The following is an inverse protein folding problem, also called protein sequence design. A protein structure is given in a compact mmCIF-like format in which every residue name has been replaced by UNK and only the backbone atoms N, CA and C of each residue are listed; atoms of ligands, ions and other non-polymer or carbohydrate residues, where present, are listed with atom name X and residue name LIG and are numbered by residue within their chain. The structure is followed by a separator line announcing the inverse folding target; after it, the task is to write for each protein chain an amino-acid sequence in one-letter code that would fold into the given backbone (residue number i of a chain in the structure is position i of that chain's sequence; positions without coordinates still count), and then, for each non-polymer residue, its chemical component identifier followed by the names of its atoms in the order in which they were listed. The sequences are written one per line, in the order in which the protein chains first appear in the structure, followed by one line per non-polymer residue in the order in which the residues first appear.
data_IF_200454454932
#
_entry.id   IF_200454454932
#
_cell.length_a   1.000
_cell.length_b   1.000
_cell.length_c   1.000
_cell.angle_alpha   90.00
_cell.angle_beta   90.00
_cell.angle_gamma   90.00
#
_symmetry.space_group_name_H-M   'P 1'
#
loop_
_entity.id
_entity.type
_entity.pdbx_description
1 polymer ?
#
# COMPACT_ATOMS: atom_id res chain seq x y z
N UNK A 1 -19.30 2.93 -3.72
CA UNK A 1 -17.91 2.36 -4.04
C UNK A 1 -17.50 3.81 -4.33
N UNK A 2 -15.98 3.88 -4.74
CA UNK A 2 -16.08 4.68 -5.81
C UNK A 2 -14.00 4.61 -5.52
N UNK A 3 -13.80 4.86 -6.55
CA UNK A 3 -12.39 4.27 -6.89
C UNK A 3 -11.74 5.90 -7.50
N UNK A 4 -10.70 6.34 -6.81
CA UNK A 4 -10.35 7.45 -7.07
C UNK A 4 -8.16 7.22 -7.25
N UNK A 5 -8.16 8.10 -8.45
CA UNK A 5 -6.92 8.05 -9.25
C UNK A 5 -5.61 8.40 -8.36
N UNK A 6 -4.66 8.14 -8.48
CA UNK A 6 -3.48 8.64 -8.06
C UNK A 6 -2.48 8.97 -8.71
N UNK A 7 -1.70 10.20 -8.90
CA UNK A 7 -0.26 10.25 -9.64
C UNK A 7 0.37 9.06 -10.08
N UNK A 8 0.50 7.89 -9.57
CA UNK A 8 1.15 6.14 -9.79
C UNK A 8 0.11 5.40 -10.46
N UNK A 9 0.29 5.03 -11.38
CA UNK A 9 -0.30 4.11 -12.29
C UNK A 9 -0.96 2.86 -11.80
N UNK A 10 -2.19 2.91 -11.61
CA UNK A 10 -2.81 1.53 -11.24
C UNK A 10 -3.21 1.44 -9.71
N UNK A 11 -2.50 2.65 -8.99
CA UNK A 11 -2.81 2.78 -7.45
C UNK A 11 -3.97 3.81 -7.14
N UNK A 12 -5.00 3.21 -6.37
CA UNK A 12 -6.13 3.45 -6.59
C UNK A 12 -6.49 3.71 -4.64
N UNK A 13 -7.34 5.37 -4.30
CA UNK A 13 -7.60 5.24 -3.12
C UNK A 13 -9.33 4.68 -3.20
N UNK A 14 -10.00 3.75 -2.47
CA UNK A 14 -11.10 3.15 -2.23
C UNK A 14 -11.63 4.05 -1.28
N UNK A 15 -12.93 4.64 -1.64
CA UNK A 15 -13.97 5.19 -0.59
C UNK A 15 -15.18 4.39 -0.51
N UNK A 16 -15.81 3.92 0.67
CA UNK A 16 -16.99 3.16 0.46
C UNK A 16 -17.88 3.82 1.04
N UNK A 17 -19.35 3.19 1.19
CA UNK A 17 -20.47 3.98 1.85
C UNK A 17 -20.30 3.90 3.04
N UNK A 18 -20.87 4.42 4.29
CA UNK A 18 -20.24 3.97 5.56
C UNK A 18 -22.26 4.48 6.24
N UNK A 19 -22.97 3.72 6.91
CA UNK A 19 -24.74 3.79 6.93
C UNK A 19 -23.90 4.12 8.60
N UNK A 20 -24.67 4.64 9.47
CA UNK A 20 -24.56 5.29 10.48
C UNK A 20 -26.12 5.08 10.99
N UNK A 21 -26.51 4.63 12.31
CA UNK A 21 -27.39 4.76 13.27
C UNK A 21 -27.04 4.85 14.89
N UNK A 22 -27.88 4.84 15.39
CA UNK A 22 -28.49 4.87 16.79
C UNK A 22 -26.89 4.10 17.61
N UNK A 23 -26.64 3.01 16.85
CA UNK A 23 -25.87 1.97 17.27
C UNK A 23 -24.73 2.24 16.89
N UNK A 24 -24.20 2.57 15.97
CA UNK A 24 -22.90 2.96 15.16
C UNK A 24 -23.21 2.73 13.96
N UNK A 25 -22.14 2.48 13.09
CA UNK A 25 -22.20 2.20 11.80
C UNK A 25 -21.97 0.96 11.13
N UNK A 26 -21.82 0.58 9.61
CA UNK A 26 -21.89 -0.02 8.83
C UNK A 26 -21.38 0.04 7.42
N UNK A 27 -19.72 -0.92 6.82
CA UNK A 27 -19.95 -0.32 5.76
C UNK A 27 -19.42 -1.52 5.19
N UNK A 28 -19.37 -1.89 4.18
CA UNK A 28 -19.03 -3.00 2.92
C UNK A 28 -16.91 -2.48 2.99
N UNK A 29 -16.60 -3.27 3.28
CA UNK A 29 -14.64 -3.04 3.03
C UNK A 29 -14.30 -3.59 1.80
N UNK A 30 -15.38 -4.68 1.70
CA UNK A 30 -14.71 -5.63 -0.15
C UNK A 30 -15.97 -6.28 -0.23
N UNK A 31 -15.97 -6.14 -1.80
CA UNK A 31 -16.79 -7.11 -2.61
C UNK A 31 -16.53 -7.32 -3.84
N UNK A 32 -16.45 -8.54 -4.35
CA UNK A 32 -15.63 -8.88 -5.59
C UNK A 32 -16.58 -8.09 -6.42
N UNK A 33 -18.09 -8.24 -6.11
CA UNK A 33 -18.60 -7.55 -7.69
C UNK A 33 -18.29 -6.10 -7.69
N UNK A 34 -18.64 -5.35 -6.48
CA UNK A 34 -18.24 -4.25 -6.34
C UNK A 34 -16.99 -3.60 -7.28
N UNK A 35 -15.92 -4.16 -6.84
CA UNK A 35 -14.54 -4.34 -7.71
C UNK A 35 -14.30 -4.76 -9.02
N UNK A 36 -15.21 -5.34 -9.49
CA UNK A 36 -14.99 -5.32 -10.67
C UNK A 36 -16.15 -4.43 -11.55
N UNK A 37 -16.69 -3.88 -11.30
CA UNK A 37 -17.96 -2.92 -11.41
C UNK A 37 -16.66 -1.27 -11.65
N UNK A 38 -15.87 -1.21 -10.83
CA UNK A 38 -14.58 -0.49 -10.51
C UNK A 38 -13.19 -0.69 -11.61
N UNK A 39 -13.63 -1.95 -12.22
CA UNK A 39 -12.53 -2.40 -13.11
C UNK A 39 -10.83 -2.84 -12.51
N UNK A 40 -11.57 -4.02 -11.04
CA UNK A 40 -10.90 -4.24 -10.15
C UNK A 40 -10.91 -5.72 -10.23
N UNK A 41 -10.48 -6.59 -10.70
CA UNK A 41 -10.73 -7.95 -10.72
C UNK A 41 -10.13 -9.10 -9.76
N UNK A 42 -9.68 -8.72 -8.90
CA UNK A 42 -8.33 -8.96 -8.09
C UNK A 42 -8.79 -9.94 -7.11
N UNK A 43 -8.90 -11.27 -6.98
CA UNK A 43 -9.14 -11.95 -5.89
C UNK A 43 -8.16 -12.21 -5.12
N UNK A 44 -8.35 -12.00 -3.76
CA UNK A 44 -7.80 -11.92 -2.69
C UNK A 44 -8.04 -13.51 -2.08
N UNK A 45 -6.91 -13.78 -0.99
CA UNK A 45 -6.66 -15.20 -0.63
C UNK A 45 -6.01 -14.96 0.61
N UNK A 46 -5.72 -13.94 0.94
CA UNK A 46 -5.12 -14.00 2.23
C UNK A 46 -5.25 -12.42 3.10
N UNK A 47 -6.01 -12.91 4.33
CA UNK A 47 -5.70 -11.93 5.22
C UNK A 47 -4.81 -11.39 6.22
N UNK A 48 -4.18 -10.18 6.58
CA UNK A 48 -3.31 -10.13 7.50
C UNK A 48 -3.53 -9.04 8.11
N UNK A 49 -3.21 -9.04 9.64
CA UNK A 49 -3.32 -7.72 10.63
C UNK A 49 -2.25 -7.35 11.25
N UNK A 50 -1.26 -6.23 11.49
CA UNK A 50 -0.86 -6.01 12.08
C UNK A 50 -0.99 -4.75 13.79
N UNK A 51 0.04 -4.67 14.94
CA UNK A 51 -0.63 -3.68 15.39
C UNK A 51 1.19 -2.88 15.54
N UNK A 52 0.71 -1.63 15.43
CA UNK A 52 2.03 -0.57 16.24
C UNK A 52 1.88 -0.18 17.12
N UNK A 53 2.23 -0.14 18.49
CA UNK A 53 2.51 0.72 19.43
C UNK A 53 2.76 2.13 19.76
N UNK A 54 3.34 2.43 19.11
CA UNK A 54 4.44 3.83 18.89
C UNK A 54 3.42 4.70 17.71
N UNK A 55 3.49 5.52 17.31
CA UNK A 55 3.55 7.05 16.55
C UNK A 55 4.81 6.97 16.03
N UNK A 56 5.23 7.35 14.44
CA UNK A 56 6.89 7.14 14.25
C UNK A 56 6.99 5.41 14.15
N UNK A 57 6.71 4.76 13.95
CA UNK A 57 6.79 2.97 13.84
C UNK A 57 6.78 3.29 11.81
N UNK A 58 7.38 3.03 11.28
CA UNK A 58 7.53 2.99 9.95
C UNK A 58 7.66 1.35 9.40
N UNK A 59 6.79 0.93 8.93
CA UNK A 59 7.32 -0.59 8.20
C UNK A 59 7.18 0.03 6.80
N UNK A 60 8.35 -1.11 6.33
CA UNK A 60 8.76 -1.22 4.51
C UNK A 60 10.09 -0.52 4.29
N UNK A 61 10.14 -0.12 3.08
CA UNK A 61 9.21 -0.55 1.45
C UNK A 61 9.54 -1.89 1.32
N UNK A 62 8.04 -2.53 1.31
CA UNK A 62 8.17 -3.98 0.78
C UNK A 62 7.50 -4.64 -0.35
N UNK A 63 8.18 -5.83 -0.72
CA UNK A 63 7.31 -6.14 -1.39
C UNK A 63 7.59 -7.71 -1.56
N UNK A 64 7.27 -8.69 -2.81
CA UNK A 64 7.31 -9.79 -3.21
C UNK A 64 7.44 -9.86 -4.25
N UNK A 65 8.98 -10.52 -5.12
CA UNK A 65 9.18 -10.56 -6.50
C UNK A 65 7.96 -11.47 -7.06
N UNK A 66 7.83 -11.56 -8.28
CA UNK A 66 7.15 -12.28 -8.90
C UNK A 66 7.80 -14.54 -8.96
N UNK A 67 7.23 -15.00 -8.61
CA UNK A 67 5.63 -15.27 -9.26
C UNK A 67 5.17 -15.24 -7.79
N UNK A 68 5.49 -14.36 -7.00
CA UNK A 68 4.53 -14.33 -5.16
C UNK A 68 4.37 -13.19 -4.96
N UNK A 69 4.21 -12.21 -6.34
CA UNK A 69 4.12 -10.54 -6.00
C UNK A 69 2.35 -10.53 -6.00
N UNK A 70 2.26 -9.50 -4.86
CA UNK A 70 1.05 -9.47 -4.28
C UNK A 70 0.29 -8.01 -4.38
N UNK A 71 -0.96 -8.06 -5.20
CA UNK A 71 -1.64 -6.74 -4.82
C UNK A 71 -2.55 -6.74 -3.44
N UNK A 72 -2.28 -5.70 -3.19
CA UNK A 72 -2.75 -5.26 -1.41
C UNK A 72 -4.21 -4.22 -1.26
N UNK A 73 -5.09 -4.51 -0.65
CA UNK A 73 -6.32 -3.82 -0.65
C UNK A 73 -6.31 -3.28 1.18
N UNK A 74 -5.22 -2.35 1.77
CA UNK A 74 -5.18 -1.63 3.16
C UNK A 74 -6.07 -1.11 3.59
N UNK A 75 -5.84 -1.03 4.59
CA UNK A 75 -6.57 0.19 5.64
C UNK A 75 -6.17 -0.29 7.21
N UNK A 76 -6.41 1.34 7.78
CA UNK A 76 -6.38 1.34 9.28
C UNK A 76 -7.72 1.42 9.72
N UNK A 77 -7.94 0.25 10.73
CA UNK A 77 -8.81 -0.09 11.64
C UNK A 77 -8.76 0.46 12.76
N UNK A 78 -7.78 0.99 13.65
CA UNK A 78 -7.28 1.59 14.94
C UNK A 78 -6.21 2.63 14.60
N UNK A 79 -6.45 4.26 15.27
CA UNK A 79 -5.35 5.42 14.82
C UNK A 79 -5.04 5.93 13.56
N UNK A 80 -4.34 5.93 13.05
CA UNK A 80 -4.09 6.64 11.85
C UNK A 80 -2.46 6.09 11.34
N UNK A 81 -2.59 5.86 9.65
CA UNK A 81 -1.37 6.32 8.93
C UNK A 81 -1.18 7.11 7.87
N UNK A 82 0.04 7.17 7.55
CA UNK A 82 0.21 7.72 6.10
C UNK A 82 1.17 6.53 5.06
N UNK A 83 0.18 5.88 4.16
CA UNK A 83 0.33 5.00 3.42
C UNK A 83 1.21 5.27 1.63
N UNK A 84 2.24 4.58 1.77
CA UNK A 84 3.16 4.87 0.53
C UNK A 84 3.06 3.51 -0.02
N UNK A 85 3.02 3.57 -1.70
CA UNK A 85 3.47 3.02 -2.74
C UNK A 85 4.05 3.46 -3.63
N UNK A 86 5.34 2.79 -3.59
CA UNK A 86 6.56 3.43 -5.26
C UNK A 86 6.35 2.39 -6.09
N UNK A 87 6.43 2.68 -7.07
CA UNK A 87 6.17 1.78 -8.66
C UNK A 87 7.41 1.42 -9.07
N UNK A 88 7.73 0.40 -9.18
CA UNK A 88 8.82 -0.94 -9.27
C UNK A 88 8.62 -1.62 -10.50
N UNK A 89 8.16 -1.02 -11.56
CA UNK A 89 7.63 -2.00 -12.86
C UNK A 89 8.49 -1.11 -13.94
N UNK A 90 9.52 -2.08 -14.11
CA UNK A 90 10.34 -1.74 -15.60
C UNK A 90 9.10 -1.51 -16.40
N UNK A 91 9.70 0.08 -17.31
CA UNK A 91 8.65 0.13 -18.36
C UNK A 91 7.89 0.85 -18.27
N UNK A 92 7.24 0.75 -16.72
CA UNK A 92 6.30 2.21 -16.29
C UNK A 92 6.23 3.32 -16.68
N UNK A 93 5.18 3.94 -17.45
CA UNK A 93 5.37 5.91 -17.02
C UNK A 93 5.74 6.36 -15.52
N UNK A 94 4.93 5.52 -14.60
CA UNK A 94 5.33 5.90 -13.23
C UNK A 94 6.40 5.64 -12.29
N UNK A 95 7.35 4.64 -13.00
CA UNK A 95 8.27 4.15 -12.67
C UNK A 95 9.39 4.75 -11.54
N UNK A 96 10.11 4.22 -10.22
CA UNK A 96 10.23 5.15 -9.58
C UNK A 96 9.82 6.23 -8.85
N UNK A 97 8.63 6.38 -9.10
CA UNK A 97 7.56 7.65 -8.42
C UNK A 97 6.73 7.02 -7.32
N UNK A 98 6.24 7.61 -6.18
CA UNK A 98 5.57 7.39 -5.21
C UNK A 98 4.28 8.04 -5.36
N UNK A 99 3.60 7.41 -4.31
CA UNK A 99 2.05 8.20 -4.04
C UNK A 99 1.82 7.97 -2.52
N UNK A 100 1.03 8.61 -1.73
CA UNK A 100 0.38 8.55 -0.23
C UNK A 100 -0.88 8.34 -0.11
N UNK A 101 -1.40 7.78 0.43
CA UNK A 101 -2.88 8.41 0.96
C UNK A 101 -2.67 8.08 2.43
N UNK A 102 -3.36 9.28 2.91
CA UNK A 102 -3.74 8.83 4.87
C UNK A 102 -4.78 8.09 4.70
N UNK A 103 -4.29 7.17 5.80
CA UNK A 103 -5.65 6.10 6.21
C UNK A 103 -5.75 6.08 7.31
N UNK A 104 -7.12 6.08 8.14
CA UNK A 104 -7.39 6.19 9.28
C UNK A 104 -8.73 5.64 9.59
N UNK A 105 -9.04 4.93 11.04
CA UNK A 105 -9.70 4.43 11.75
C UNK A 105 -11.92 5.95 11.16
N UNK A 106 -11.33 6.61 11.32
CA UNK A 106 -12.13 7.94 11.21
C UNK A 106 -12.63 8.11 9.76
N UNK A 107 -11.97 8.08 8.29
CA UNK A 107 -11.75 8.38 7.66
C UNK A 107 -12.23 7.05 6.44
N UNK A 108 -12.08 5.89 7.21
CA UNK A 108 -12.42 4.53 6.52
C UNK A 108 -12.04 4.45 5.40
N UNK A 109 -11.47 4.91 4.87
CA UNK A 109 -10.85 4.57 3.14
C UNK A 109 -9.88 3.59 3.28
N UNK A 110 -9.63 3.22 1.89
CA UNK A 110 -9.06 2.08 1.22
C UNK A 110 -7.72 2.13 0.24
N UNK A 111 -7.07 1.55 0.51
CA UNK A 111 -5.55 1.57 -0.35
C UNK A 111 -5.17 0.42 -1.35
N UNK A 112 -5.65 0.65 -2.94
CA UNK A 112 -5.36 -0.30 -3.57
C UNK A 112 -4.05 -0.08 -4.06
N UNK A 113 -2.91 -1.45 -3.85
CA UNK A 113 -1.66 -1.32 -4.49
C UNK A 113 -1.38 -2.64 -5.47
N UNK A 114 -1.42 -2.49 -6.46
CA UNK A 114 -1.25 -3.59 -7.53
C UNK A 114 0.53 -3.70 -7.20
N UNK A 115 0.39 -5.33 -8.21
CA UNK A 115 1.95 -6.06 -8.18
C UNK A 115 2.88 -4.66 -8.82
N UNK A 116 3.89 -5.29 -8.17
CA UNK A 116 4.81 -4.62 -8.53
C UNK A 116 5.33 -3.07 -7.91
N UNK A 117 4.69 -2.78 -6.44
CA UNK A 117 5.07 -1.77 -6.11
C UNK A 117 5.87 -1.99 -5.34
N UNK A 118 6.55 -1.24 -4.14
CA UNK A 118 6.85 -1.35 -3.07
C UNK A 118 5.81 -0.62 -2.30
N UNK A 119 5.68 -1.24 -0.95
CA UNK A 119 5.03 -0.87 -0.35
C UNK A 119 5.18 -0.88 1.33
N UNK A 120 4.77 0.69 1.76
CA UNK A 120 4.79 0.84 3.48
C UNK A 120 4.33 1.84 4.54
N UNK A 121 3.89 1.95 5.33
CA UNK A 121 3.45 3.13 6.19
C UNK A 121 4.04 3.58 7.33
N UNK A 122 3.78 4.27 7.60
CA UNK A 122 4.52 5.23 8.99
C UNK A 122 2.79 5.78 9.64
N UNK A 123 3.06 5.09 11.20
CA UNK A 123 1.96 5.54 11.92
C UNK A 123 2.11 7.07 12.17
N UNK A 124 1.00 8.07 11.91
CA UNK A 124 0.71 8.84 12.56
C UNK A 124 0.28 9.02 14.28
N UNK A 125 -0.06 8.31 14.53
CA UNK A 125 -1.05 7.88 16.18
C UNK A 125 -0.28 7.06 16.76
N UNK A 126 -0.24 6.53 18.24
CA UNK A 126 0.46 5.32 18.95
C UNK A 126 -1.17 4.34 18.80
N UNK A 127 -0.90 3.23 19.15
CA UNK A 127 -2.11 2.55 19.27
C UNK A 127 -3.02 1.80 17.55
N UNK A 128 -2.24 1.95 16.76
CA UNK A 128 -2.15 1.57 15.63
C UNK A 128 -2.59 0.15 14.79
N UNK A 129 -3.75 0.11 14.46
CA UNK A 129 -4.06 -1.51 13.81
C UNK A 129 -4.57 -1.37 12.33
N UNK A 130 -3.71 -1.71 11.43
CA UNK A 130 -3.62 -2.20 10.19
C UNK A 130 -3.86 -3.77 9.35
N UNK A 131 -4.43 -3.14 9.00
CA UNK A 131 -5.39 -4.62 7.90
C UNK A 131 -5.35 -4.39 6.52
N UNK A 132 -4.55 -5.73 5.72
CA UNK A 132 -4.86 -5.91 3.96
C UNK A 132 -4.97 -7.16 3.86
N UNK A 133 -5.56 -7.10 2.81
CA UNK A 133 -5.71 -8.51 1.89
C UNK A 133 -4.69 -8.52 1.14
N UNK A 134 -4.58 -9.73 0.56
CA UNK A 134 -3.11 -10.30 -0.60
C UNK A 134 -3.94 -11.23 -1.62
N UNK A 135 -3.92 -10.58 -2.63
CA UNK A 135 -4.04 -11.63 -4.26
C UNK A 135 -2.71 -12.96 -4.18
N UNK A 136 -2.05 -13.13 -3.61
CA UNK A 136 -0.56 -14.40 -3.42
C UNK A 136 -0.59 -14.51 -1.57
N UNK A 137 -0.38 -15.97 -2.18
CA UNK A 137 0.14 -15.89 -0.04
C UNK A 137 1.59 -15.46 0.02
N UNK A 138 1.58 -15.33 0.86
CA UNK A 138 2.95 -15.08 1.49
C UNK A 138 4.24 -15.87 1.08
N UNK A 139 5.22 -15.85 0.63
CA UNK A 139 6.44 -16.40 0.53
C UNK A 139 8.02 -15.91 0.79
N UNK A 140 8.62 -16.50 2.22
CA UNK A 140 9.26 -15.64 2.45
C UNK A 140 10.98 -15.28 1.48
N UNK A 141 10.71 -16.69 0.65
CA UNK A 141 12.08 -16.46 -0.49
C UNK A 141 12.00 -15.71 -1.52
N UNK A 142 10.98 -15.19 -1.66
CA UNK A 142 10.22 -14.13 -2.22
C UNK A 142 10.52 -12.38 -2.05
N UNK A 143 10.28 -12.41 -0.64
CA UNK A 143 10.24 -10.94 0.10
C UNK A 143 11.43 -10.21 -0.89
N UNK A 144 11.39 -8.82 -0.78
CA UNK A 144 12.32 -7.99 -1.07
C UNK A 144 12.01 -6.33 -0.52
N UNK A 145 12.73 -5.56 -0.74
CA UNK A 145 12.53 -4.15 -0.22
C UNK A 145 13.34 -2.87 -0.52
N UNK A 146 13.16 -2.01 -0.89
CA UNK A 146 14.04 -0.99 -0.98
C UNK A 146 14.03 0.18 0.42
N UNK A 147 14.86 0.55 0.61
CA UNK A 147 15.08 1.78 1.76
C UNK A 147 14.03 2.87 1.69
N UNK A 148 13.60 3.13 3.23
CA UNK A 148 12.67 3.99 2.81
C UNK A 148 13.12 5.61 2.41
N UNK A 149 14.02 6.16 3.00
CA UNK A 149 14.81 7.34 2.68
C UNK A 149 15.70 7.24 1.10
N UNK A 150 15.49 6.27 0.47
CA UNK A 150 16.13 6.32 -0.79
C UNK A 150 15.75 7.81 -1.88
N UNK A 151 17.10 8.15 -2.15
CA UNK A 151 17.47 9.01 -2.87
C UNK A 151 16.65 9.34 -4.15
N UNK A 152 16.73 8.28 -5.17
CA UNK A 152 16.51 8.26 -6.08
C UNK A 152 14.50 8.12 -6.16
N UNK A 153 13.71 7.62 -5.25
CA UNK A 153 12.33 7.38 -4.97
C UNK A 153 12.14 8.82 -4.59
N UNK A 154 13.42 9.71 -3.41
CA UNK A 154 12.86 10.80 -3.06
C UNK A 154 11.05 10.90 -2.20
N UNK A 155 10.90 10.22 -1.49
CA UNK A 155 9.71 10.33 -0.87
C UNK A 155 9.96 11.49 -0.16
N UNK A 156 8.69 12.41 0.62
CA UNK A 156 8.72 13.44 1.53
C UNK A 156 8.74 13.12 2.59
N UNK A 157 9.95 12.57 3.05
CA UNK A 157 9.49 12.26 4.94
C UNK A 157 9.97 13.77 6.15
N UNK A 158 10.23 14.43 5.06
CA UNK A 158 10.56 16.28 6.10
C UNK A 158 9.15 16.21 6.06
N UNK A 159 8.10 16.25 5.31
CA UNK A 159 6.72 16.99 5.57
C UNK A 159 5.99 15.84 5.86
N UNK A 160 6.46 14.88 6.03
CA UNK A 160 5.40 13.22 6.64
C UNK A 160 5.80 12.75 7.94
N UNK A 161 7.06 13.17 8.52
CA UNK A 161 8.01 12.89 9.86
C UNK A 161 7.50 13.72 10.85
N UNK A 162 7.85 15.61 9.85
CA UNK A 162 7.18 16.13 11.22
C UNK A 162 8.56 16.63 12.05
N UNK A 163 9.97 16.35 11.78
CA UNK A 163 10.92 15.97 12.95
C UNK A 163 10.72 14.92 13.82
N UNK A 164 9.98 14.12 13.62
CA UNK A 164 9.57 12.57 14.37
C UNK A 164 11.16 11.90 14.04
N UNK A 165 12.03 11.14 14.68
CA UNK A 165 12.61 9.96 14.34
C UNK A 165 11.90 8.89 14.00
N UNK A 166 11.96 8.07 12.60
CA UNK A 166 11.34 7.09 12.23
C UNK A 166 11.93 5.62 13.28
N UNK A 167 11.03 4.66 13.56
CA UNK A 167 11.18 3.73 14.43
C UNK A 167 10.70 2.24 13.33
N UNK A 168 12.10 2.31 13.20
CA UNK A 168 12.44 0.84 11.99
C UNK A 168 12.44 -0.44 12.86
N UNK A 169 12.23 -1.31 12.13
CA UNK A 169 12.83 -3.01 12.27
C UNK A 169 14.66 -3.16 11.91
N UNK A 170 14.86 -3.95 12.54
CA UNK A 170 16.44 -4.15 11.75
C UNK A 170 16.42 -4.47 10.48
N UNK A 171 15.46 -5.27 9.83
CA UNK A 171 15.62 -5.76 8.57
C UNK A 171 15.18 -4.29 7.87
N UNK A 172 14.05 -3.50 8.51
CA UNK A 172 14.41 -2.07 7.56
C UNK A 172 15.11 -1.17 7.34
N UNK A 173 16.48 -1.34 8.31
CA UNK A 173 17.32 -0.59 8.30
C UNK A 173 18.75 -0.96 6.86
N UNK A 174 18.35 -2.34 7.07
CA UNK A 174 18.87 -2.62 5.44
C UNK A 174 18.78 -2.75 4.34
N UNK A 175 17.87 -2.69 4.50
CA UNK A 175 17.14 -2.92 2.38
C UNK A 175 18.21 -1.73 1.85
N UNK A 176 18.34 -2.80 0.81
CA UNK A 176 18.91 -2.19 -0.33
C UNK A 176 18.40 -0.02 -0.96
N UNK A 177 19.17 0.30 -1.99
CA UNK A 177 18.10 0.94 -2.40
C UNK A 177 17.81 0.49 -3.40
N UNK A 178 17.34 1.64 -4.80
CA UNK A 178 16.24 1.36 -5.75
C UNK A 178 17.16 0.39 -6.70
N UNK A 179 18.67 1.32 -6.84
CA UNK A 179 19.33 0.78 -8.00
C UNK A 179 19.82 -0.96 -7.51
N UNK A 180 20.00 -1.80 -6.60
CA UNK A 180 20.77 -2.45 -6.29
C UNK A 180 19.62 -3.88 -5.37
N UNK A 181 18.13 -2.86 -5.53
CA UNK A 181 16.96 -4.33 -5.30
C UNK A 181 16.98 -5.11 -5.91
N UNK A 182 16.15 -6.48 -5.78
CA UNK A 182 15.80 -6.97 -6.41
C UNK A 182 15.16 -7.40 -6.90
N UNK A 183 13.92 -6.07 -7.33
CA UNK A 183 12.75 -6.53 -8.09
C UNK A 183 12.96 -6.71 -9.42
N UNK A 184 11.94 -7.92 -9.82
CA UNK A 184 11.78 -8.33 -11.50
C UNK A 184 10.43 -7.96 -11.93
N UNK A 185 10.09 -6.86 -12.00
CA UNK A 185 8.93 -6.41 -12.31
C UNK A 185 8.74 -5.75 -13.67
N UNK A 186 7.59 -6.48 -14.71
CA UNK A 186 7.99 -5.25 -15.78
C UNK A 186 6.22 -5.08 -16.24
N UNK A 187 6.51 -3.80 -16.41
CA UNK A 187 5.12 -2.81 -16.82
C UNK A 187 4.40 -3.57 -17.78
N UNK A 188 3.54 -4.17 -17.53
CA UNK A 188 2.39 -4.66 -19.28
C UNK A 188 1.55 -3.53 -19.32
N UNK A 189 1.83 -2.75 -20.78
CA UNK A 189 0.45 -2.11 -21.03
C UNK A 189 -1.10 -2.76 -21.32
N UNK A 190 -1.69 -2.91 -20.56
CA UNK A 190 -3.03 -3.32 -20.97
C UNK A 190 -3.54 -2.44 -22.04
N UNK A 191 -3.54 -3.16 -23.53
CA UNK A 191 -4.11 -3.22 -24.40
C UNK A 191 -5.93 -2.61 -24.27
N UNK A 192 -5.72 -1.19 -23.78
CA UNK A 192 -7.00 -0.63 -24.22
C UNK A 192 -8.55 -1.02 -25.14
N UNK A 193 -8.70 -1.93 -25.13
CA UNK A 193 -9.62 -2.25 -26.05
C UNK A 193 -10.27 -1.01 -26.94
N UNK A 194 -9.76 -0.79 -28.09
CA UNK A 194 -10.22 0.21 -29.27
C UNK A 194 -11.37 -0.36 -29.61
N UNK A 195 -12.22 0.43 -28.91
CA UNK A 195 -13.71 0.50 -29.55
C UNK A 195 -14.29 1.57 -30.25
#
# INVERSE_FOLDING_TARGET
MKKIETPVKDVYIIETDCFGDSRGWFMETYSAAKFHELGIDTVFVQDNMSYSARKGTLRGLHYQRDPYSQTKLVRCTRGKVIDIAVDLRKGSPTYGKWTSCKLSAENKRMFYIPKGMAHGFLTLSDDVEFQYKCDSFYSKESEGGIRYDDPSVNVDWGTLLKGIEPILSDKDRILPDLEHCNANFIYEQKQEDQI
#
